data_IF_527942874581
#
_entry.id   IF_527942874581
#
_cell.length_a   1.000
_cell.length_b   1.000
_cell.length_c   1.000
_cell.angle_alpha   90.00
_cell.angle_beta   90.00
_cell.angle_gamma   90.00
#
_symmetry.space_group_name_H-M   'P 1'
#
loop_
_entity.id
_entity.type
_entity.pdbx_description
1 polymer ?
#
# COMPACT_ATOMS: atom_id res chain seq x y z
N UNK A 1 -23.87 -12.65 -32.05
CA UNK A 1 -22.28 -13.93 -32.02
C UNK A 1 -21.41 -12.53 -31.88
N UNK A 2 -20.17 -12.80 -31.58
CA UNK A 2 -19.20 -12.57 -31.00
C UNK A 2 -18.39 -12.26 -32.20
N UNK A 3 -17.53 -11.37 -33.21
CA UNK A 3 -16.85 -11.15 -34.36
C UNK A 3 -15.44 -11.60 -33.70
N UNK A 4 -15.00 -13.19 -34.37
CA UNK A 4 -13.85 -13.31 -34.24
C UNK A 4 -12.20 -12.90 -34.90
N UNK A 5 -11.04 -12.87 -34.63
CA UNK A 5 -10.06 -12.91 -35.42
C UNK A 5 -10.32 -13.33 -36.84
N UNK A 6 -10.67 -14.46 -36.30
CA UNK A 6 -10.83 -15.27 -38.08
C UNK A 6 -11.90 -14.53 -38.96
N UNK A 7 -12.41 -14.02 -38.49
CA UNK A 7 -13.85 -13.16 -39.22
C UNK A 7 -13.19 -12.03 -40.00
N UNK A 8 -12.52 -11.17 -39.00
CA UNK A 8 -11.90 -10.02 -39.18
C UNK A 8 -10.77 -10.09 -40.04
N UNK A 9 -10.22 -11.35 -40.54
CA UNK A 9 -8.97 -11.94 -41.18
C UNK A 9 -9.44 -12.47 -42.72
N UNK A 10 -10.75 -12.79 -42.50
CA UNK A 10 -11.42 -13.30 -43.89
C UNK A 10 -11.99 -11.53 -44.57
N UNK A 11 -12.44 -11.07 -43.90
CA UNK A 11 -12.98 -9.41 -44.38
C UNK A 11 -12.16 -8.50 -45.27
N UNK A 12 -10.68 -8.62 -44.04
CA UNK A 12 -9.53 -8.31 -44.68
C UNK A 12 -8.54 -8.32 -46.18
N UNK A 13 -8.99 -9.94 -46.11
CA UNK A 13 -8.64 -10.64 -47.11
C UNK A 13 -6.67 -11.03 -46.63
N UNK A 14 -6.77 -10.83 -45.47
CA UNK A 14 -5.20 -11.24 -44.93
C UNK A 14 -5.20 -12.52 -43.78
N UNK A 15 -4.20 -13.15 -43.91
CA UNK A 15 -4.07 -13.80 -42.05
C UNK A 15 -4.31 -13.77 -41.21
N UNK A 16 -4.65 -14.39 -40.41
CA UNK A 16 -4.83 -14.51 -38.64
C UNK A 16 -3.32 -13.65 -38.15
N UNK A 17 -1.95 -14.53 -38.65
CA UNK A 17 -1.29 -14.39 -37.46
C UNK A 17 -0.96 -12.49 -38.53
N UNK A 18 -0.94 -12.28 -39.92
CA UNK A 18 -0.79 -10.43 -40.21
C UNK A 18 -1.72 -9.65 -39.59
N UNK A 19 -3.12 -10.42 -39.61
CA UNK A 19 -3.91 -9.31 -38.46
C UNK A 19 -3.46 -9.44 -37.01
N UNK A 20 -3.29 -10.35 -36.07
CA UNK A 20 -2.96 -10.16 -35.08
C UNK A 20 -1.61 -9.39 -35.02
N UNK A 21 -0.72 -9.22 -36.03
CA UNK A 21 0.63 -8.44 -36.05
C UNK A 21 0.15 -6.72 -35.84
N UNK A 22 -1.00 -6.34 -37.25
CA UNK A 22 -1.67 -5.44 -37.49
C UNK A 22 -2.34 -4.77 -35.52
N UNK A 23 -3.05 -5.26 -35.52
CA UNK A 23 -3.95 -4.80 -34.12
C UNK A 23 -2.92 -4.32 -33.19
N UNK A 24 -1.48 -5.77 -32.88
CA UNK A 24 -0.27 -5.10 -32.06
C UNK A 24 0.77 -4.15 -32.30
N UNK A 25 0.26 -3.76 -33.05
CA UNK A 25 1.13 -2.88 -33.65
C UNK A 25 2.98 -3.32 -34.23
N UNK A 26 2.89 -4.60 -34.28
CA UNK A 26 4.32 -5.25 -34.90
C UNK A 26 4.81 -3.98 -36.07
N UNK A 27 6.20 -3.72 -35.95
CA UNK A 27 6.79 -3.31 -37.09
C UNK A 27 6.66 -4.08 -38.31
N UNK A 28 7.13 -5.02 -38.81
CA UNK A 28 6.61 -5.77 -39.95
C UNK A 28 5.71 -5.45 -40.65
N UNK A 29 4.86 -4.91 -39.95
CA UNK A 29 3.19 -4.68 -40.71
C UNK A 29 3.42 -3.01 -41.31
N UNK A 30 3.07 -2.95 -42.70
CA UNK A 30 3.00 -1.72 -43.13
C UNK A 30 1.98 -0.33 -42.51
N UNK A 31 2.18 0.69 -42.32
CA UNK A 31 1.27 1.48 -41.88
C UNK A 31 -0.23 1.44 -42.62
N UNK A 32 -0.41 0.94 -44.07
CA UNK A 32 -1.40 1.08 -44.91
C UNK A 32 -2.55 -0.10 -44.16
N UNK A 33 -1.57 -0.92 -44.28
CA UNK A 33 -2.14 -2.39 -43.32
C UNK A 33 -2.75 -2.11 -42.22
N UNK A 34 -1.95 -1.65 -41.51
CA UNK A 34 -2.19 -1.25 -39.66
C UNK A 34 -3.84 -0.31 -40.29
N UNK A 35 -3.56 0.62 -40.61
CA UNK A 35 -5.06 1.41 -40.47
C UNK A 35 -5.93 0.48 -41.30
N UNK A 36 -5.97 -0.33 -41.72
CA UNK A 36 -6.84 -0.57 -43.43
C UNK A 36 -7.57 -1.85 -42.03
N UNK A 37 -6.37 -2.66 -40.96
CA UNK A 37 -7.25 -3.41 -40.45
C UNK A 37 -7.98 -3.09 -39.01
N UNK A 38 -7.63 -1.79 -38.63
CA UNK A 38 -7.99 -1.10 -37.33
C UNK A 38 -9.84 -0.72 -37.52
N UNK A 39 -9.57 -0.34 -39.09
CA UNK A 39 -10.95 0.42 -39.58
C UNK A 39 -12.07 -1.06 -39.52
N UNK A 40 -11.35 -2.04 -40.18
CA UNK A 40 -12.29 -2.91 -40.10
C UNK A 40 -13.03 -3.62 -39.23
N UNK A 41 -11.54 -3.76 -37.86
CA UNK A 41 -12.18 -4.07 -36.54
C UNK A 41 -13.36 -3.34 -35.87
N UNK A 42 -13.14 -2.17 -36.36
CA UNK A 42 -14.22 -1.19 -35.70
C UNK A 42 -15.45 -1.52 -36.36
N UNK A 43 -15.36 -0.91 -37.66
CA UNK A 43 -16.70 -1.69 -38.85
C UNK A 43 -17.22 -2.65 -38.25
N UNK A 44 -16.36 -3.89 -37.83
CA UNK A 44 -17.10 -5.33 -37.22
C UNK A 44 -17.93 -5.48 -35.44
N UNK A 45 -17.14 -4.34 -35.11
CA UNK A 45 -17.17 -4.33 -33.55
C UNK A 45 -16.20 -5.31 -32.93
N UNK A 46 -15.06 -5.88 -33.64
CA UNK A 46 -14.49 -7.11 -33.17
C UNK A 46 -13.40 -6.12 -31.83
N UNK A 47 -13.40 -7.17 -30.63
CA UNK A 47 -12.58 -6.81 -30.08
C UNK A 47 -11.72 -8.04 -29.62
N UNK A 48 -10.44 -7.73 -29.09
CA UNK A 48 -9.38 -8.62 -28.73
C UNK A 48 -9.97 -9.67 -27.57
N UNK A 49 -9.84 -10.66 -28.18
CA UNK A 49 -10.26 -11.72 -26.85
C UNK A 49 -8.84 -11.90 -26.05
N UNK A 50 -9.33 -12.00 -24.71
CA UNK A 50 -8.07 -11.41 -23.80
C UNK A 50 -7.73 -13.21 -23.25
N UNK A 51 -8.49 -14.05 -23.48
CA UNK A 51 -8.23 -15.82 -23.11
C UNK A 51 -7.62 -16.11 -24.57
N UNK A 52 -8.14 -16.10 -25.91
CA UNK A 52 -6.74 -16.29 -27.08
C UNK A 52 -5.56 -15.78 -26.89
N UNK A 53 -5.03 -14.10 -26.52
CA UNK A 53 -3.46 -13.30 -26.23
C UNK A 53 -3.42 -14.17 -25.35
N UNK A 54 -3.60 -14.89 -24.29
CA UNK A 54 -3.21 -15.41 -22.95
C UNK A 54 -3.01 -16.83 -23.50
N UNK A 55 -3.67 -17.61 -23.88
CA UNK A 55 -3.46 -18.70 -24.64
C UNK A 55 -1.99 -18.75 -25.74
N UNK A 56 -2.01 -17.64 -26.56
CA UNK A 56 -1.00 -17.77 -27.58
C UNK A 56 0.60 -17.09 -26.79
N UNK A 57 0.12 -16.21 -25.66
CA UNK A 57 1.35 -15.52 -24.81
C UNK A 57 2.23 -16.69 -23.88
N UNK A 58 1.37 -17.69 -23.35
CA UNK A 58 1.48 -18.54 -21.85
C UNK A 58 1.29 -17.45 -21.28
N UNK A 59 0.99 -16.36 -21.05
CA UNK A 59 0.27 -15.57 -20.05
C UNK A 59 -0.63 -15.01 -19.80
N UNK A 60 -1.50 -14.84 -18.90
CA UNK A 60 -2.66 -14.51 -18.44
C UNK A 60 -3.16 -12.92 -18.66
N UNK A 61 -1.80 -12.39 -18.47
CA UNK A 61 -1.46 -10.21 -17.94
C UNK A 61 -2.48 -10.15 -16.92
N UNK A 62 -2.76 -11.16 -15.70
CA UNK A 62 -3.37 -10.80 -14.67
C UNK A 62 -2.72 -11.02 -13.64
N UNK A 63 -2.90 -10.13 -12.86
CA UNK A 63 -2.04 -9.77 -10.97
C UNK A 63 -2.88 -9.61 -10.40
N UNK A 64 -2.33 -10.58 -9.12
CA UNK A 64 -2.94 -10.90 -7.88
C UNK A 64 -2.95 -9.43 -7.25
N UNK A 65 -3.46 -9.60 -6.28
CA UNK A 65 -3.79 -8.40 -4.92
C UNK A 65 -4.26 -9.55 -3.98
N UNK A 66 -3.31 -9.57 -3.18
CA UNK A 66 -3.57 -10.55 -1.53
C UNK A 66 -3.83 -8.82 -1.01
N UNK A 67 -4.78 -7.97 -0.41
CA UNK A 67 -4.72 -7.25 0.64
C UNK A 67 -5.53 -8.40 1.42
N UNK A 68 -5.15 -7.60 2.97
CA UNK A 68 -6.05 -7.87 4.36
C UNK A 68 -5.73 -7.86 5.16
N UNK A 69 -6.19 -6.43 5.90
CA UNK A 69 -5.61 -5.81 7.07
C UNK A 69 -6.70 -6.47 8.25
N UNK A 70 -6.14 -6.42 9.76
CA UNK A 70 -7.09 -7.01 10.68
C UNK A 70 -8.27 -5.56 10.86
N UNK A 71 -8.26 -4.80 10.41
CA UNK A 71 -8.87 -3.66 10.51
C UNK A 71 -10.42 -3.69 9.76
N UNK A 72 -10.51 -4.97 9.37
CA UNK A 72 -11.19 -4.98 8.04
C UNK A 72 -11.96 -3.87 6.92
N UNK A 73 -10.62 -3.12 6.84
CA UNK A 73 -10.75 -1.53 6.37
C UNK A 73 -11.42 -1.95 4.53
N UNK A 74 -10.82 -2.93 4.14
CA UNK A 74 -10.77 -3.25 2.68
C UNK A 74 -9.86 -2.06 1.96
N UNK A 75 -10.64 -1.88 0.85
CA UNK A 75 -10.01 -0.67 -0.16
C UNK A 75 -10.21 0.62 0.17
N UNK A 76 -11.26 0.33 1.38
CA UNK A 76 -11.13 2.14 2.30
C UNK A 76 -9.86 2.54 2.81
N UNK A 77 -9.38 1.88 3.43
CA UNK A 77 -7.92 2.06 3.72
C UNK A 77 -7.23 3.18 3.75
N UNK A 78 -6.80 4.31 4.35
CA UNK A 78 -6.63 5.48 4.11
C UNK A 78 -4.99 5.49 3.17
N UNK A 79 -4.14 4.71 3.70
CA UNK A 79 -2.48 4.93 3.14
C UNK A 79 -2.96 3.37 2.04
N UNK A 80 -3.21 2.48 2.02
CA UNK A 80 -3.26 1.08 1.56
C UNK A 80 -4.24 1.30 -0.09
N UNK A 81 -5.26 2.20 0.31
CA UNK A 81 -6.01 2.87 -1.10
C UNK A 81 -5.50 3.21 -2.18
N UNK A 82 -4.16 4.14 -1.45
CA UNK A 82 -3.46 5.08 -2.77
C UNK A 82 -2.37 4.34 -3.35
N UNK A 83 -1.55 3.61 -1.96
CA UNK A 83 -0.93 2.49 -2.86
C UNK A 83 -0.98 1.59 -3.78
N UNK A 84 -2.04 0.83 -3.79
CA UNK A 84 -3.11 0.01 -4.51
C UNK A 84 -3.68 0.57 -5.60
N UNK A 85 -3.81 1.87 -5.74
CA UNK A 85 -4.35 2.88 -6.63
C UNK A 85 -2.93 2.64 -7.91
N UNK A 86 -2.00 3.06 -7.39
CA UNK A 86 -0.32 3.44 -8.11
C UNK A 86 -0.01 2.13 -8.61
N UNK A 87 -0.38 1.17 -7.81
CA UNK A 87 0.03 -0.61 -8.28
C UNK A 87 -0.87 -0.73 -9.29
N UNK A 88 -1.87 -0.20 -9.41
CA UNK A 88 -3.00 -0.51 -10.47
C UNK A 88 -2.85 0.16 -11.74
N UNK A 89 -2.34 1.08 -11.58
CA UNK A 89 -2.24 2.31 -12.67
C UNK A 89 -1.36 1.81 -13.16
N UNK A 90 0.01 1.64 -12.82
CA UNK A 90 1.29 0.95 -13.16
C UNK A 90 0.98 -0.48 -14.16
N UNK A 91 0.34 -1.51 -13.53
CA UNK A 91 -0.61 -2.69 -13.78
C UNK A 91 -0.95 -2.85 -15.78
N UNK A 92 -1.65 -1.73 -15.33
CA UNK A 92 -2.63 -0.82 -16.12
C UNK A 92 -1.77 -0.65 -17.71
N UNK A 93 -0.79 0.40 -17.40
CA UNK A 93 -0.05 0.54 -18.43
C UNK A 93 1.31 0.08 -19.20
N UNK A 94 1.42 -1.35 -18.35
CA UNK A 94 2.06 -2.87 -18.70
C UNK A 94 0.88 -3.45 -19.38
N UNK A 95 0.05 -3.58 -19.31
CA UNK A 95 -0.98 -4.11 -19.85
C UNK A 95 -1.78 -5.30 -19.35
N UNK A 96 -1.49 -5.60 -17.98
CA UNK A 96 -2.16 -6.06 -16.92
C UNK A 96 -3.07 -5.65 -16.33
N UNK A 97 -4.22 -6.50 -16.07
CA UNK A 97 -5.12 -6.46 -15.34
C UNK A 97 -4.75 -7.00 -14.11
N UNK A 98 -5.96 -6.73 -12.84
CA UNK A 98 -5.93 -7.03 -11.72
C UNK A 98 -6.82 -7.54 -11.03
N UNK A 99 -6.81 -8.31 -10.29
CA UNK A 99 -7.53 -9.61 -9.51
C UNK A 99 -7.27 -9.41 -7.57
N UNK A 100 -8.51 -9.14 -7.32
CA UNK A 100 -8.24 -9.21 -5.51
C UNK A 100 -8.33 -10.83 -5.43
N UNK A 101 -7.17 -11.23 -4.22
CA UNK A 101 -7.28 -12.42 -3.71
C UNK A 101 -7.84 -12.43 -3.08
N UNK A 102 -8.48 -13.39 -2.51
CA UNK A 102 -9.35 -13.52 -1.35
C UNK A 102 -9.79 -14.95 -0.81
N UNK A 103 -10.17 -15.55 0.56
CA UNK A 103 -10.89 -16.48 0.60
C UNK A 103 -12.56 -17.16 0.04
N UNK A 104 -12.82 -16.46 -0.33
CA UNK A 104 -14.24 -16.26 -0.85
C UNK A 104 -14.68 -16.62 -2.00
N UNK A 105 -15.40 -17.34 -2.58
CA UNK A 105 -15.82 -17.79 -4.34
C UNK A 105 -16.99 -18.22 -4.37
N UNK A 106 -18.15 -17.52 -4.80
CA UNK A 106 -19.31 -17.65 -4.32
C UNK A 106 -19.95 -17.64 -2.90
N UNK A 107 -20.40 -18.92 -2.86
CA UNK A 107 -20.85 -19.78 -1.40
C UNK A 107 -19.57 -20.81 -1.01
N UNK A 108 -18.75 -20.62 -1.29
CA UNK A 108 -17.54 -21.34 -0.95
C UNK A 108 -16.36 -20.59 -0.32
N UNK A 109 -15.44 -21.47 0.97
CA UNK A 109 -14.04 -20.95 1.39
C UNK A 109 -13.11 -21.56 0.10
N UNK A 110 -12.33 -20.66 -0.75
CA UNK A 110 -10.95 -21.36 -1.35
C UNK A 110 -9.64 -20.33 -0.48
N UNK A 111 -8.85 -20.99 -0.91
CA UNK A 111 -6.93 -20.85 -0.51
C UNK A 111 -6.56 -19.54 -1.23
N UNK A 112 -5.62 -19.23 -0.74
CA UNK A 112 -5.37 -17.52 -2.18
C UNK A 112 -4.42 -18.06 -2.58
N UNK A 113 -3.77 -19.18 -2.67
CA UNK A 113 -3.06 -20.05 -3.72
C UNK A 113 -4.23 -20.97 -4.61
N UNK A 114 -5.43 -21.27 -4.39
CA UNK A 114 -6.54 -21.77 -4.98
C UNK A 114 -7.15 -21.07 -6.21
N UNK A 115 -7.16 -19.81 -5.24
CA UNK A 115 -7.67 -18.77 -6.04
C UNK A 115 -6.81 -17.92 -6.65
N UNK A 116 -5.43 -17.94 -6.61
CA UNK A 116 -4.67 -17.54 -7.59
C UNK A 116 -4.60 -18.55 -8.89
N UNK A 117 -4.65 -19.88 -8.66
CA UNK A 117 -4.41 -20.60 -9.29
C UNK A 117 -6.13 -20.94 -10.79
N UNK A 118 -7.12 -20.96 -9.60
CA UNK A 118 -8.53 -20.77 -10.46
C UNK A 118 -8.43 -19.05 -11.57
N UNK A 119 -7.69 -17.98 -11.20
CA UNK A 119 -7.87 -17.14 -11.84
C UNK A 119 -6.93 -16.87 -12.51
N UNK A 120 -6.11 -17.97 -12.88
CA UNK A 120 -4.70 -17.96 -13.55
C UNK A 120 -3.71 -16.78 -13.61
N UNK A 121 -3.70 -16.19 -12.34
CA UNK A 121 -2.71 -14.97 -11.99
C UNK A 121 -1.03 -14.90 -12.34
N UNK A 122 -0.72 -14.23 -12.93
CA UNK A 122 0.40 -14.34 -13.58
C UNK A 122 1.51 -14.24 -12.32
N UNK A 123 1.46 -13.38 -11.59
CA UNK A 123 2.30 -13.14 -9.68
C UNK A 123 1.46 -12.43 -9.51
N UNK A 124 1.58 -12.06 -7.92
CA UNK A 124 0.63 -11.96 -6.60
C UNK A 124 1.73 -10.64 -6.02
N UNK A 125 1.08 -9.67 -5.85
CA UNK A 125 1.43 -8.34 -4.43
C UNK A 125 0.63 -8.97 -3.37
N UNK A 126 1.71 -8.97 -1.89
CA UNK A 126 0.83 -9.14 -1.26
C UNK A 126 0.88 -8.16 -0.41
N UNK A 127 -0.22 -6.84 -0.04
CA UNK A 127 0.06 -5.96 1.16
C UNK A 127 -0.57 -5.96 2.26
N UNK A 128 -0.07 -5.81 2.83
CA UNK A 128 -0.98 -5.79 4.66
C UNK A 128 -1.73 -6.69 4.81
N UNK A 129 -0.57 -8.23 4.85
CA UNK A 129 -1.06 -9.65 4.88
C UNK A 129 -0.99 -9.77 6.30
N UNK A 130 -1.89 -10.81 6.86
CA UNK A 130 -1.32 -11.56 8.21
C UNK A 130 -0.64 -12.72 8.13
N UNK A 131 1.12 -12.33 8.21
CA UNK A 131 2.13 -13.49 7.83
C UNK A 131 1.57 -14.65 9.37
N UNK A 132 1.06 -14.37 10.10
CA UNK A 132 1.02 -15.81 11.03
C UNK A 132 -0.53 -16.69 9.87
N UNK A 133 -1.22 -16.30 9.46
CA UNK A 133 -2.07 -17.18 8.47
C UNK A 133 -0.76 -18.08 7.50
N UNK A 134 -1.16 -19.69 7.78
CA UNK A 134 -0.74 -20.54 7.19
C UNK A 134 -0.46 -20.38 5.75
N UNK A 135 -1.53 -19.89 5.00
CA UNK A 135 -1.90 -20.30 3.87
C UNK A 135 -1.12 -18.71 2.99
N UNK A 136 -0.74 -17.73 3.96
CA UNK A 136 -0.40 -16.93 3.25
C UNK A 136 1.46 -17.28 3.01
N UNK A 137 1.72 -17.97 3.68
CA UNK A 137 2.96 -18.19 3.55
C UNK A 137 3.20 -19.86 2.82
N UNK A 138 2.04 -20.24 2.56
CA UNK A 138 1.90 -21.36 1.20
C UNK A 138 1.78 -20.71 -0.06
N UNK A 139 1.37 -19.22 -0.11
CA UNK A 139 0.87 -18.63 -1.27
C UNK A 139 2.55 -17.84 -1.75
N UNK A 140 3.63 -17.32 -0.57
CA UNK A 140 4.36 -17.21 -0.65
C UNK A 140 5.50 -18.18 -1.04
N UNK A 141 5.51 -19.13 -0.85
CA UNK A 141 6.43 -20.65 -1.46
C UNK A 141 5.80 -20.88 -2.02
N UNK A 142 4.87 -20.98 -3.20
CA UNK A 142 4.41 -21.47 -4.03
C UNK A 142 4.65 -21.97 -5.49
N UNK A 143 5.62 -20.84 -5.72
CA UNK A 143 6.70 -21.06 -7.17
C UNK A 143 5.75 -19.81 -7.95
N UNK A 144 4.56 -19.43 -7.73
CA UNK A 144 3.53 -18.22 -8.50
C UNK A 144 4.98 -16.46 -7.91
N UNK A 145 5.39 -16.44 -8.52
CA UNK A 145 5.65 -14.79 -8.70
C UNK A 145 4.90 -13.62 -7.79
N UNK A 146 6.33 -13.19 -6.43
CA UNK A 146 5.73 -12.70 -5.35
C UNK A 146 6.34 -11.43 -5.02
N UNK A 147 5.69 -10.26 -4.66
CA UNK A 147 6.19 -9.10 -3.99
C UNK A 147 5.75 -8.89 -2.89
N UNK A 148 5.96 -8.30 -2.14
CA UNK A 148 5.34 -8.29 -0.44
C UNK A 148 5.69 -6.43 -0.33
N UNK A 149 4.72 -5.99 0.43
CA UNK A 149 5.46 -4.24 0.68
C UNK A 149 5.05 -4.71 2.11
N UNK A 150 6.23 -3.66 2.87
CA UNK A 150 6.40 -3.54 4.10
C UNK A 150 6.62 -4.93 5.15
N UNK A 151 6.69 -5.89 4.29
CA UNK A 151 7.25 -7.22 4.63
C UNK A 151 8.18 -8.09 3.91
N UNK A 152 9.27 -8.45 4.78
CA UNK A 152 10.48 -9.13 4.69
C UNK A 152 10.54 -10.75 5.01
N UNK A 153 10.55 -11.49 4.04
CA UNK A 153 10.17 -12.71 4.20
C UNK A 153 11.08 -13.68 2.96
N UNK A 154 12.24 -14.38 3.59
CA UNK A 154 12.91 -15.10 3.04
C UNK A 154 13.93 -13.93 1.98
N UNK A 155 13.78 -15.04 0.82
CA UNK A 155 14.45 -14.06 -0.45
C UNK A 155 13.19 -13.47 -1.50
N UNK A 156 12.13 -13.04 -0.57
CA UNK A 156 11.11 -13.10 -1.76
C UNK A 156 11.60 -11.00 -2.09
N UNK A 157 11.09 -10.78 -3.32
CA UNK A 157 11.48 -9.14 -3.27
C UNK A 157 10.53 -8.32 -3.09
N UNK A 158 10.50 -7.52 -2.21
CA UNK A 158 9.85 -6.40 -1.79
C UNK A 158 10.07 -4.87 -1.75
N UNK A 159 9.17 -3.85 -1.55
CA UNK A 159 8.88 -2.87 -1.34
C UNK A 159 8.69 -2.40 -0.02
N UNK A 160 9.39 -1.49 0.62
CA UNK A 160 8.86 -1.05 2.09
C UNK A 160 9.25 0.72 2.40
N UNK A 161 8.50 1.39 3.22
CA UNK A 161 8.79 2.31 3.77
C UNK A 161 10.07 2.54 4.79
N UNK A 162 11.06 3.56 4.02
CA UNK A 162 12.07 4.32 5.31
C UNK A 162 11.46 4.15 6.65
N UNK A 163 10.92 3.33 7.58
CA UNK A 163 10.17 3.83 8.67
C UNK A 163 11.09 3.78 9.84
N UNK A 164 12.03 3.54 9.62
CA UNK A 164 13.71 4.04 11.19
C UNK A 164 13.89 5.26 10.34
N UNK A 165 14.12 6.00 8.83
CA UNK A 165 14.51 7.41 8.69
C UNK A 165 13.63 8.04 9.27
N UNK A 166 12.09 7.85 8.64
CA UNK A 166 10.80 8.33 9.40
C UNK A 166 10.78 8.49 10.62
N UNK A 167 10.61 7.89 11.63
CA UNK A 167 10.45 7.96 13.43
C UNK A 167 11.64 8.80 13.68
N UNK A 168 12.93 8.80 12.99
CA UNK A 168 13.92 9.09 13.42
C UNK A 168 13.82 10.84 13.39
N UNK A 169 13.32 11.50 11.89
CA UNK A 169 13.06 12.83 12.30
C UNK A 169 11.91 13.24 12.68
N UNK A 170 10.72 12.38 13.10
CA UNK A 170 9.68 13.12 13.89
C UNK A 170 10.16 12.81 15.31
N UNK A 171 10.78 12.23 15.62
CA UNK A 171 11.89 12.25 17.18
C UNK A 171 12.10 13.53 17.04
N UNK A 172 13.30 13.66 16.13
CA UNK A 172 14.49 14.52 16.54
C UNK A 172 13.49 15.93 16.63
N UNK A 173 12.53 16.22 15.63
CA UNK A 173 11.97 17.74 15.78
C UNK A 173 11.03 17.48 16.70
N UNK A 174 10.07 16.74 17.37
CA UNK A 174 9.65 16.35 18.48
C UNK A 174 10.83 16.60 19.72
N UNK A 175 11.59 16.59 19.92
CA UNK A 175 12.81 16.89 20.48
C UNK A 175 13.37 18.33 20.26
N UNK A 176 13.82 18.93 18.89
CA UNK A 176 14.08 20.17 18.79
C UNK A 176 12.83 20.90 19.84
N UNK A 177 11.69 20.88 19.71
CA UNK A 177 10.61 21.53 20.12
C UNK A 177 10.73 21.77 22.27
N UNK A 178 11.63 20.79 22.38
CA UNK A 178 11.63 20.59 24.07
C UNK A 178 10.77 19.43 24.31
N UNK A 179 10.15 18.69 23.53
CA UNK A 179 9.35 17.54 24.23
C UNK A 179 10.08 16.62 24.99
N UNK A 180 9.88 16.25 26.20
CA UNK A 180 10.02 15.11 26.70
C UNK A 180 9.75 14.11 27.04
N UNK A 181 8.40 14.34 27.75
CA UNK A 181 7.25 13.77 27.74
C UNK A 181 6.44 13.40 26.80
N UNK A 182 6.81 12.22 25.86
CA UNK A 182 6.06 11.46 24.84
C UNK A 182 5.70 10.56 25.42
N UNK A 183 4.54 10.58 24.75
CA UNK A 183 3.38 9.05 24.31
C UNK A 183 3.68 8.69 23.75
N UNK A 184 3.80 6.99 23.50
CA UNK A 184 3.39 6.45 21.58
C UNK A 184 2.42 5.92 22.22
N UNK A 185 1.30 6.25 20.91
CA UNK A 185 -0.03 4.88 20.85
C UNK A 185 0.13 4.36 19.80
N UNK A 186 1.10 3.32 19.81
CA UNK A 186 1.99 2.64 18.67
C UNK A 186 0.98 1.73 18.00
N UNK A 187 1.09 0.98 16.86
CA UNK A 187 0.23 -0.12 16.41
C UNK A 187 0.21 -1.70 16.89
N UNK A 188 -0.52 -2.27 16.42
CA UNK A 188 -0.79 -3.61 16.76
C UNK A 188 0.34 -4.60 15.94
N UNK A 189 0.54 -5.67 16.44
CA UNK A 189 1.74 -6.29 16.43
C UNK A 189 2.25 -6.89 15.35
N UNK A 190 2.82 -6.39 14.04
CA UNK A 190 3.17 -6.31 12.71
C UNK A 190 5.10 -6.04 12.51
N UNK A 191 4.88 -6.05 11.71
CA UNK A 191 6.25 -6.63 11.34
C UNK A 191 7.24 -4.04 11.46
N UNK A 192 6.15 -4.11 10.57
CA UNK A 192 6.03 -1.43 10.77
C UNK A 192 6.15 -1.57 12.22
N UNK A 193 5.14 -1.45 13.10
CA UNK A 193 5.45 -1.67 14.67
C UNK A 193 6.50 -2.00 14.97
N UNK A 194 6.95 -3.15 15.04
CA UNK A 194 8.37 -3.76 15.28
C UNK A 194 9.55 -2.61 14.88
N UNK A 195 9.37 -2.53 13.54
CA UNK A 195 10.67 -1.72 13.20
C UNK A 195 10.56 0.08 13.96
N UNK A 196 9.01 0.48 13.80
CA UNK A 196 9.20 1.87 14.45
C UNK A 196 9.19 1.67 15.74
N UNK A 197 8.95 0.94 16.62
CA UNK A 197 9.51 0.37 18.45
C UNK A 197 10.67 0.82 18.84
N UNK A 198 11.35 0.21 17.29
CA UNK A 198 12.61 -0.03 17.72
C UNK A 198 13.39 1.01 17.45
N UNK A 199 13.05 1.80 16.37
CA UNK A 199 13.57 3.31 16.38
C UNK A 199 13.10 4.41 17.42
N UNK A 200 12.07 4.26 17.99
CA UNK A 200 11.44 4.98 19.07
C UNK A 200 12.36 4.45 20.11
N UNK A 201 12.67 3.71 20.40
CA UNK A 201 13.26 3.39 21.30
C UNK A 201 14.76 3.56 21.50
N UNK A 202 15.33 3.76 19.91
CA UNK A 202 16.88 3.87 20.26
C UNK A 202 17.11 5.93 20.24
N UNK A 203 16.23 6.47 19.36
CA UNK A 203 16.28 7.66 20.04
C UNK A 203 15.97 8.14 21.55
N UNK A 204 14.88 7.68 21.90
CA UNK A 204 14.53 7.82 23.64
C UNK A 204 16.42 7.40 24.21
N UNK A 205 16.89 6.01 24.24
CA UNK A 205 17.68 5.89 24.65
C UNK A 205 19.05 7.09 24.30
N UNK A 206 19.04 7.34 22.94
CA UNK A 206 20.12 8.66 22.88
C UNK A 206 19.82 9.78 23.24
N UNK A 207 18.92 10.36 23.70
CA UNK A 207 18.90 11.41 24.52
C UNK A 207 18.45 11.01 25.87
N UNK A 208 18.96 10.10 26.43
CA UNK A 208 18.58 9.39 27.94
C UNK A 208 17.58 9.63 28.60
N UNK A 209 16.57 9.72 27.93
CA UNK A 209 15.31 10.10 28.37
C UNK A 209 14.28 8.19 29.10
N UNK A 210 13.96 8.94 30.23
CA UNK A 210 12.70 7.85 30.91
C UNK A 210 11.30 7.89 30.13
N UNK A 211 10.69 6.95 29.69
CA UNK A 211 9.28 7.01 29.60
C UNK A 211 8.80 5.75 30.01
N UNK A 212 7.59 6.38 31.35
CA UNK A 212 6.53 5.99 31.59
C UNK A 212 5.92 4.46 30.71
N UNK A 213 5.88 3.32 31.51
CA UNK A 213 5.12 2.39 31.00
C UNK A 213 3.74 2.66 30.63
N UNK A 214 2.94 3.28 31.45
CA UNK A 214 1.71 3.68 31.26
C UNK A 214 1.56 4.91 29.89
N UNK A 215 2.82 5.57 29.00
CA UNK A 215 2.81 6.55 27.96
C UNK A 215 2.52 5.54 26.62
N UNK A 216 3.08 4.29 26.89
CA UNK A 216 3.58 3.58 25.77
C UNK A 216 1.82 2.63 25.61
N UNK A 217 0.68 2.64 24.87
CA UNK A 217 -0.30 2.07 24.93
C UNK A 217 -0.35 1.00 23.59
N UNK A 218 -0.89 0.19 23.18
CA UNK A 218 -0.86 -0.44 21.57
C UNK A 218 -2.30 0.23 21.09
N UNK A 219 -2.19 0.25 20.41
CA UNK A 219 -3.77 1.00 19.42
C UNK A 219 -3.56 -0.10 18.08
N UNK A 220 -5.04 -0.73 17.90
CA UNK A 220 -4.95 -1.24 16.71
C UNK A 220 -4.34 0.25 15.22
N UNK A 221 -3.59 -0.05 13.93
CA UNK A 221 -3.91 1.23 12.90
C UNK A 221 -5.52 1.04 12.60
N UNK A 222 -5.43 2.36 11.78
CA UNK A 222 -6.98 2.95 11.68
C UNK A 222 -7.85 3.05 12.30
N UNK A 223 -7.79 2.90 13.81
CA UNK A 223 -8.63 2.86 14.70
C UNK A 223 -8.70 4.00 15.29
N UNK A 224 -9.87 5.41 15.40
CA UNK A 224 -9.65 6.64 15.68
C UNK A 224 -10.17 6.13 17.64
N UNK A 225 -11.12 4.96 17.54
CA UNK A 225 -11.86 4.95 18.81
C UNK A 225 -11.04 4.16 20.01
N UNK A 226 -10.24 3.64 19.68
CA UNK A 226 -9.32 3.07 20.18
C UNK A 226 -7.95 4.22 20.87
N UNK A 227 -7.81 4.80 19.80
CA UNK A 227 -6.75 6.03 20.26
C UNK A 227 -7.37 6.86 20.97
N UNK A 228 -8.86 7.65 20.87
CA UNK A 228 -9.67 8.12 21.75
C UNK A 228 -9.53 7.81 23.71
N UNK A 229 -9.80 6.84 23.23
CA UNK A 229 -9.76 6.21 24.32
C UNK A 229 -8.34 5.98 25.37
N UNK A 230 -7.04 5.86 24.72
CA UNK A 230 -6.21 6.42 25.26
C UNK A 230 -5.79 7.24 25.66
N UNK A 231 -6.04 8.12 24.73
CA UNK A 231 -5.79 9.33 24.93
C UNK A 231 -6.36 10.37 25.77
N UNK A 232 -7.97 9.88 26.04
CA UNK A 232 -8.72 10.46 27.36
C UNK A 232 -7.87 10.12 28.61
N UNK A 233 -7.04 8.77 28.57
CA UNK A 233 -6.55 8.20 30.14
C UNK A 233 -5.51 9.22 29.73
N UNK A 234 -4.27 9.40 29.01
CA UNK A 234 -3.39 10.06 29.16
C UNK A 234 -3.83 11.33 29.51
N UNK A 235 -4.58 12.22 29.64
CA UNK A 235 -4.91 13.15 29.73
C UNK A 235 -5.56 13.14 30.99
N UNK A 236 -5.98 12.47 31.70
CA UNK A 236 -6.42 12.52 33.06
C UNK A 236 -5.22 12.00 34.15
N UNK A 237 -3.72 12.04 33.69
CA UNK A 237 -2.78 11.38 34.39
C UNK A 237 -2.67 12.73 35.10
N UNK A 238 -1.65 12.61 36.64
CA UNK A 238 -1.67 13.93 36.71
C UNK A 238 -0.14 14.26 36.54
N UNK A 239 0.81 13.70 35.87
CA UNK A 239 1.94 13.67 34.96
C UNK A 239 1.68 13.18 33.31
N UNK A 240 0.84 13.94 33.23
CA UNK A 240 0.39 14.12 31.89
C UNK A 240 1.52 13.94 30.80
N UNK A 241 1.75 13.31 29.36
CA UNK A 241 2.45 13.67 28.31
C UNK A 241 2.55 15.46 27.74
N UNK A 242 3.35 15.71 27.08
CA UNK A 242 3.16 17.23 26.34
C UNK A 242 3.41 16.65 25.16
N UNK A 243 3.37 15.88 24.55
CA UNK A 243 3.27 15.14 23.37
C UNK A 243 2.50 13.79 22.73
N UNK A 244 1.56 13.63 22.25
CA UNK A 244 1.07 12.13 22.21
C UNK A 244 1.76 11.91 20.39
N UNK A 245 2.38 10.37 20.37
CA UNK A 245 2.70 10.27 19.03
C UNK A 245 1.65 9.09 18.45
N UNK A 246 0.89 9.03 17.36
CA UNK A 246 -0.08 8.40 17.05
C UNK A 246 0.42 7.39 15.97
N UNK A 247 0.07 5.97 16.01
CA UNK A 247 0.75 5.13 14.48
C UNK A 247 0.18 5.39 13.50
N UNK A 248 -0.63 6.12 13.28
CA UNK A 248 -1.07 6.74 11.69
C UNK A 248 -2.02 8.13 11.99
N UNK A 249 -2.00 8.73 10.91
CA UNK A 249 -2.64 9.75 10.91
C UNK A 249 -4.19 9.64 10.67
N UNK A 250 -5.21 8.67 10.37
CA UNK A 250 -6.21 8.48 10.44
C UNK A 250 -7.03 8.19 11.59
N UNK A 251 -5.33 7.26 12.62
CA UNK A 251 -6.16 7.25 14.06
C UNK A 251 -5.97 8.33 14.71
N UNK A 252 -5.04 9.16 14.23
CA UNK A 252 -4.82 10.68 14.93
C UNK A 252 -6.22 11.70 15.34
N UNK A 253 -6.77 11.13 14.10
CA UNK A 253 -8.48 11.86 14.31
C UNK A 253 -9.46 11.46 15.86
N UNK A 254 -8.78 10.39 16.21
CA UNK A 254 -9.45 9.60 17.68
C UNK A 254 -8.61 11.05 18.49
N UNK A 255 -7.46 11.05 18.57
CA UNK A 255 -6.62 11.91 19.70
C UNK A 255 -7.43 13.38 20.12
N UNK A 256 -7.30 14.03 18.29
CA UNK A 256 -8.13 15.42 18.33
C UNK A 256 -8.62 15.17 19.16
N UNK A 257 -9.82 14.90 18.89
CA UNK A 257 -11.13 14.91 19.29
C UNK A 257 -11.84 14.35 20.82
N UNK A 258 -10.33 13.60 21.42
CA UNK A 258 -10.64 13.52 22.93
C UNK A 258 -9.74 14.73 23.89
N UNK A 259 -8.67 15.27 22.97
CA UNK A 259 -8.25 16.34 23.47
C UNK A 259 -9.49 17.80 23.33
N UNK A 260 -10.13 17.97 22.10
CA UNK A 260 -11.31 19.02 22.24
C UNK A 260 -12.29 18.76 22.76
N UNK A 261 -12.88 17.52 23.35
CA UNK A 261 -14.15 17.17 24.13
C UNK A 261 -13.38 17.19 25.56
N UNK A 262 -12.21 16.74 26.46
CA UNK A 262 -11.63 17.79 27.54
C UNK A 262 -11.54 18.80 27.70
N UNK A 263 -11.88 20.02 26.66
CA UNK A 263 -11.98 21.45 26.66
C UNK A 263 -10.54 22.03 26.25
N UNK A 264 -9.50 21.09 26.18
CA UNK A 264 -8.11 21.07 25.66
C UNK A 264 -7.50 21.69 24.30
N UNK A 265 -6.80 22.65 23.83
CA UNK A 265 -6.50 23.09 22.21
C UNK A 265 -4.94 22.47 22.06
N UNK A 266 -5.22 22.02 20.63
CA UNK A 266 -3.98 21.37 20.18
C UNK A 266 -3.48 22.67 19.00
N UNK A 267 -2.08 23.34 19.21
CA UNK A 267 -0.87 22.52 19.93
C UNK A 267 -0.96 23.00 21.56
N UNK A 268 -1.79 24.29 21.79
CA UNK A 268 -1.49 24.90 23.02
C UNK A 268 -1.12 24.13 24.02
N UNK A 269 -2.15 23.30 24.77
CA UNK A 269 -2.19 22.14 26.13
C UNK A 269 -1.88 20.99 25.53
N UNK A 270 -1.39 20.69 24.53
CA UNK A 270 -0.76 19.31 23.92
C UNK A 270 -0.12 19.09 22.68
N UNK A 271 0.66 18.63 22.38
CA UNK A 271 0.90 17.92 21.07
C UNK A 271 0.44 16.87 20.34
N UNK A 272 0.32 16.57 19.14
CA UNK A 272 0.16 15.75 18.21
C UNK A 272 0.70 15.40 17.20
N UNK A 273 1.25 14.44 17.20
CA UNK A 273 1.74 14.31 15.85
C UNK A 273 1.41 12.43 15.46
N UNK A 274 1.52 12.48 14.07
CA UNK A 274 0.97 11.08 12.95
C UNK A 274 1.59 10.34 12.12
N UNK A 275 1.53 9.53 11.34
CA UNK A 275 2.54 8.91 10.42
C UNK A 275 1.47 8.88 9.11
N UNK A 276 2.33 8.76 8.23
CA UNK A 276 1.47 8.08 6.93
C UNK A 276 1.46 9.23 5.72
N UNK A 277 1.11 10.64 6.23
CA UNK A 277 1.37 12.13 5.70
C UNK A 277 0.18 11.74 4.44
N UNK A 278 -1.39 11.06 5.23
CA UNK A 278 -2.64 11.38 4.70
C UNK A 278 -2.75 12.77 4.23
N UNK A 279 -3.56 13.48 3.09
CA UNK A 279 -3.79 14.15 2.27
C UNK A 279 -4.97 14.80 3.53
N UNK A 280 -5.98 13.84 3.48
CA UNK A 280 -7.05 14.44 4.75
C UNK A 280 -7.08 14.69 5.85
N UNK A 281 -6.11 14.63 6.26
CA UNK A 281 -5.40 15.12 7.77
C UNK A 281 -4.69 16.48 7.42
N UNK A 282 -4.22 16.60 5.95
CA UNK A 282 -3.12 17.70 5.79
C UNK A 282 -4.43 19.01 5.23
N UNK A 283 -5.36 18.69 5.56
CA UNK A 283 -6.61 19.62 4.83
C UNK A 283 -7.14 20.54 5.98
N UNK A 284 -7.14 19.73 7.27
CA UNK A 284 -7.77 20.11 8.63
C UNK A 284 -6.79 21.34 9.13
N UNK A 285 -7.40 22.24 10.08
CA UNK A 285 -6.69 23.10 10.56
C UNK A 285 -6.83 22.79 12.71
N UNK A 286 -6.26 22.98 13.31
CA UNK A 286 -4.39 22.75 12.71
C UNK A 286 -3.62 21.42 12.19
N UNK A 287 -3.31 21.57 11.19
CA UNK A 287 -2.61 20.71 9.87
C UNK A 287 -1.78 20.25 10.79
N UNK A 288 -2.14 18.56 10.79
CA UNK A 288 -1.11 17.31 11.41
C UNK A 288 0.48 17.41 11.09
N UNK A 289 0.88 17.68 12.15
CA UNK A 289 2.53 16.91 11.90
C UNK A 289 2.74 15.18 11.75
N UNK A 290 3.58 15.65 10.36
CA UNK A 290 3.21 13.89 10.28
C UNK A 290 4.35 13.27 9.44
N UNK A 291 4.74 11.68 9.37
CA UNK A 291 5.67 11.64 8.77
C UNK A 291 4.92 10.84 6.94
N UNK A 292 5.56 11.57 6.28
CA UNK A 292 4.66 11.41 4.79
C UNK A 292 5.36 9.91 4.15
N UNK A 293 4.71 8.84 4.59
CA UNK A 293 5.04 7.70 3.35
C UNK A 293 4.89 7.93 1.62
N UNK A 294 5.60 8.09 0.93
CA UNK A 294 5.89 8.17 -0.57
C UNK A 294 4.76 6.56 -0.99
N UNK A 295 2.85 6.31 -0.65
CA UNK A 295 2.35 5.67 -1.24
C UNK A 295 2.09 5.60 -2.71
N UNK A 296 2.18 6.52 -3.57
CA UNK A 296 2.36 6.10 -4.81
C UNK A 296 3.66 5.92 -5.27
N UNK A 297 4.64 6.21 -4.85
CA UNK A 297 6.00 5.19 -5.31
C UNK A 297 6.12 3.93 -5.07
N UNK A 298 5.37 3.59 -4.09
CA UNK A 298 5.38 2.29 -3.30
C UNK A 298 4.51 1.25 -4.34
N UNK A 299 3.81 1.48 -4.55
CA UNK A 299 2.52 0.85 -5.48
C UNK A 299 2.89 0.63 -6.63
N UNK A 300 3.97 1.75 -7.77
CA UNK A 300 4.54 1.74 -8.51
C UNK A 300 5.40 0.86 -8.64
N UNK A 301 6.49 0.49 -7.56
CA UNK A 301 7.62 -0.13 -7.48
C UNK A 301 6.98 -1.47 -7.23
N UNK A 302 6.20 -1.82 -6.62
CA UNK A 302 5.51 -2.93 -6.32
C UNK A 302 4.90 -3.65 -7.65
N UNK A 303 4.46 -2.78 -8.30
CA UNK A 303 3.56 -3.40 -9.78
C UNK A 303 5.03 -3.65 -10.44
N UNK A 304 5.95 -2.43 -11.06
CA UNK A 304 7.25 -2.85 -11.86
C UNK A 304 8.24 -4.10 -11.56
N UNK A 305 8.37 -4.22 -10.10
CA UNK A 305 9.11 -5.51 -9.65
C UNK A 305 8.28 -6.51 -9.90
N UNK A 306 6.97 -6.42 -9.71
CA UNK A 306 6.11 -7.64 -9.77
C UNK A 306 6.09 -7.94 -11.38
N UNK A 307 5.91 -7.46 -12.02
CA UNK A 307 5.97 -7.60 -13.65
C UNK A 307 7.13 -7.84 -14.16
N UNK A 308 8.43 -7.55 -14.04
CA UNK A 308 9.88 -7.67 -14.13
C UNK A 308 9.91 -9.34 -14.12
N UNK A 309 9.71 -9.48 -12.54
CA UNK A 309 9.91 -10.96 -12.04
C UNK A 309 8.79 -11.96 -12.91
N UNK A 310 7.48 -11.99 -13.40
CA UNK A 310 6.48 -12.20 -13.98
C UNK A 310 7.29 -12.67 -15.44
N UNK A 311 8.02 -11.06 -15.66
CA UNK A 311 8.90 -11.19 -17.47
C UNK A 311 10.08 -12.01 -17.45
N UNK A 312 10.80 -12.59 -16.19
CA UNK A 312 12.35 -12.72 -16.16
C UNK A 312 13.17 -12.06 -16.66
N UNK A 313 12.56 -10.68 -16.42
CA UNK A 313 13.65 -9.47 -16.47
C UNK A 313 14.34 -9.19 -14.85
N UNK A 314 15.43 -8.37 -15.22
CA UNK A 314 16.34 -8.10 -14.22
C UNK A 314 15.42 -7.18 -12.75
N UNK A 315 15.30 -7.32 -11.78
CA UNK A 315 15.36 -6.41 -10.78
C UNK A 315 15.84 -6.67 -9.23
N UNK A 316 15.90 -5.33 -8.57
CA UNK A 316 16.10 -5.00 -6.98
C UNK A 316 15.58 -6.28 -6.55
N UNK A 317 16.05 -7.06 -4.94
CA UNK A 317 15.13 -7.34 -4.51
C UNK A 317 14.70 -6.92 -3.31
N UNK A 318 15.43 -5.78 -2.85
CA UNK A 318 15.08 -5.12 -2.05
C UNK A 318 14.45 -3.35 -2.32
N UNK A 319 13.74 -3.00 -1.91
CA UNK A 319 13.54 -1.39 -2.64
C UNK A 319 12.95 -0.41 -1.23
N UNK A 320 14.09 0.15 -0.69
CA UNK A 320 13.46 1.28 0.54
C UNK A 320 12.67 2.59 -0.39
N UNK A 321 11.50 3.18 -0.10
CA UNK A 321 11.45 4.38 -0.53
C UNK A 321 11.59 5.38 0.56
N UNK A 322 11.71 6.09 0.67
CA UNK A 322 12.63 7.40 1.39
C UNK A 322 10.73 7.94 2.12
N UNK A 323 10.83 8.29 3.24
CA UNK A 323 10.23 8.68 4.22
C UNK A 323 10.37 9.75 4.57
N UNK A 324 9.32 11.02 4.95
CA UNK A 324 10.05 12.63 5.27
C UNK A 324 8.99 13.38 5.97
N UNK A 325 9.37 14.18 6.70
CA UNK A 325 8.66 15.04 7.81
C UNK A 325 8.02 15.66 7.31
N UNK A 326 6.50 15.95 7.61
CA UNK A 326 5.30 16.88 7.58
C UNK A 326 5.56 18.16 8.54
N UNK A 327 6.31 18.82 8.70
CA UNK A 327 5.74 19.61 9.98
C UNK A 327 4.64 20.20 9.49
N UNK A 328 3.42 20.37 10.75
CA UNK A 328 2.49 20.94 10.59
C UNK A 328 2.03 21.78 11.97
N UNK A 329 0.91 21.83 12.24
CA UNK A 329 0.61 23.14 13.65
C UNK A 329 0.45 22.23 14.88
N UNK A 330 0.45 21.31 14.62
CA UNK A 330 -0.54 20.03 15.86
C UNK A 330 0.76 19.90 16.69
N UNK A 331 2.48 20.55 16.86
CA UNK A 331 3.53 20.49 17.33
C UNK A 331 4.16 21.88 17.75
N UNK A 332 3.82 22.47 19.30
CA UNK A 332 4.40 23.54 19.43
C UNK A 332 5.62 23.35 20.10
N UNK A 333 6.57 24.75 19.94
CA UNK A 333 7.80 24.89 21.15
C UNK A 333 7.11 24.72 22.49
N UNK A 334 8.19 23.98 23.40
CA UNK A 334 8.40 23.86 24.97
C UNK A 334 8.77 25.40 24.97
N UNK A 335 9.22 26.32 25.58
CA UNK A 335 9.80 27.19 26.47
C UNK A 335 10.51 26.37 27.71
#
# INVERSE_FOLDING_TARGET
MNVTIKDLAEYCGLSMSAVSKALNGYSDISDATRVAVLKAAKELDYHPNAHARALKAGRSYNLGVLFSDDSQSGLTHPFFSVVLEYFKREAEQSGYDITFIGHRMGSGRITYLDHCRYREVDGVCMACTNWEEPEAIELANSGIPVVTIDQIIGDLPYVESDNVSGMRQLMEYIFSMGHRKIAYLYGDKNTVTGVRLNAFWDMIREQGIEIPPEYLICCEYTRPSQVYKATVRLLEMPDRPTCVMVCDDYAAAGALRAVSEAGLRVPEDISITGFDGIEQMQSFHPRLTTVYQDAPRIGREAARKLIARVEGQAYDTATSVPSRLIRGETLKRLN
#
